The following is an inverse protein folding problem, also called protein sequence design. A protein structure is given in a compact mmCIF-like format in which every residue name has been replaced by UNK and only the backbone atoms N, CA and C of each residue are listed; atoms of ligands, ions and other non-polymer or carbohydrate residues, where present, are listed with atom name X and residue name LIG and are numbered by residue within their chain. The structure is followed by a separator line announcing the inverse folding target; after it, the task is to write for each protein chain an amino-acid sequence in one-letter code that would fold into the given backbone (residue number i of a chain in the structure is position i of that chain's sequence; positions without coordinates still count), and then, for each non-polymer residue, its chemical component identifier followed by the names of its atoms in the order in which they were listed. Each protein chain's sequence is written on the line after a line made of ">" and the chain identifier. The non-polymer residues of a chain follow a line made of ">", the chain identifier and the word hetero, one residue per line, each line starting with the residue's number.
data_IF_683251374303
#
_entry.id   IF_683251374303
#
_cell.length_a   1.000
_cell.length_b   1.000
_cell.length_c   1.000
_cell.angle_alpha   90.00
_cell.angle_beta   90.00
_cell.angle_gamma   90.00
#
_symmetry.space_group_name_H-M   'P 1'
#
loop_
_entity.id
_entity.type
_entity.pdbx_description
1 polymer ?
#
# COMPACT_ATOMS: atom_id res chain seq x y z
N UNK A 1 12.51 -35.24 10.54
CA UNK A 1 10.96 -36.70 10.96
C UNK A 1 9.79 -36.08 10.02
N UNK A 2 9.61 -34.76 10.03
CA UNK A 2 8.53 -34.19 10.09
C UNK A 2 8.34 -34.33 8.55
N UNK A 3 9.23 -33.95 7.87
CA UNK A 3 8.80 -34.26 6.24
C UNK A 3 9.46 -35.10 5.15
N UNK A 4 9.15 -36.61 5.81
CA UNK A 4 9.30 -37.85 5.05
C UNK A 4 7.48 -38.29 5.53
N UNK A 5 7.01 -37.83 7.19
CA UNK A 5 6.01 -38.29 7.45
C UNK A 5 4.79 -37.28 7.68
N UNK A 6 4.24 -36.66 6.72
CA UNK A 6 3.33 -35.28 7.41
C UNK A 6 2.66 -35.68 7.81
N UNK A 7 1.88 -35.34 9.29
CA UNK A 7 0.40 -35.60 9.82
C UNK A 7 -0.76 -34.90 9.16
N UNK A 8 -0.79 -34.19 8.39
CA UNK A 8 -1.96 -33.53 7.47
C UNK A 8 -1.52 -33.17 5.87
N UNK A 9 -2.54 -33.39 5.28
CA UNK A 9 -2.10 -32.46 3.66
C UNK A 9 -1.54 -30.90 3.72
N UNK A 10 -1.72 -30.18 4.87
CA UNK A 10 -0.75 -29.40 4.59
C UNK A 10 1.01 -29.26 5.16
N UNK A 11 1.13 -29.69 6.25
CA UNK A 11 2.31 -29.86 7.03
C UNK A 11 3.19 -30.72 5.27
N UNK A 12 2.48 -31.82 4.42
CA UNK A 12 3.05 -31.85 3.08
C UNK A 12 3.44 -31.13 2.36
N UNK A 13 2.90 -29.92 2.18
CA UNK A 13 3.30 -28.77 1.23
C UNK A 13 4.33 -27.88 2.18
N UNK A 14 4.42 -28.12 3.77
CA UNK A 14 5.32 -26.94 4.10
C UNK A 14 6.56 -27.06 4.37
N UNK A 15 6.97 -28.21 3.99
CA UNK A 15 8.44 -28.52 3.72
C UNK A 15 9.26 -28.54 2.00
N UNK A 16 7.97 -28.53 1.24
CA UNK A 16 8.99 -28.32 -0.09
C UNK A 16 9.27 -27.20 -1.09
N UNK A 17 9.82 -25.95 -0.61
CA UNK A 17 10.09 -25.12 -0.80
C UNK A 17 10.65 -23.88 0.21
N UNK A 18 11.83 -23.28 -0.27
CA UNK A 18 12.68 -22.12 0.58
C UNK A 18 11.10 -21.35 0.79
N UNK A 19 10.94 -21.14 2.33
CA UNK A 19 9.93 -20.12 2.72
C UNK A 19 11.09 -19.42 3.36
N UNK A 20 10.67 -18.06 3.33
CA UNK A 20 11.68 -16.74 3.78
C UNK A 20 10.93 -16.93 5.21
N UNK A 21 9.38 -17.00 5.46
CA UNK A 21 8.69 -16.90 7.20
C UNK A 21 8.29 -18.43 7.19
N UNK A 22 8.36 -18.62 8.63
CA UNK A 22 8.15 -19.04 9.88
C UNK A 22 6.34 -19.46 9.60
N UNK A 23 5.89 -20.68 9.13
CA UNK A 23 4.58 -20.90 9.00
C UNK A 23 3.57 -20.76 10.36
N UNK A 24 4.55 -21.46 11.03
CA UNK A 24 3.35 -21.12 12.39
C UNK A 24 3.20 -19.87 12.79
N UNK A 25 4.60 -19.27 12.67
CA UNK A 25 4.70 -17.99 13.14
C UNK A 25 3.29 -17.01 11.86
N UNK A 26 3.67 -17.45 10.71
CA UNK A 26 2.19 -16.50 9.70
C UNK A 26 1.22 -17.21 10.48
N UNK A 27 0.70 -18.32 10.50
CA UNK A 27 -0.85 -18.51 10.79
C UNK A 27 -1.18 -18.30 12.47
N UNK A 28 -0.22 -18.29 13.29
CA UNK A 28 -0.34 -17.38 14.28
C UNK A 28 -0.91 -15.78 14.31
N UNK A 29 -0.07 -15.17 13.21
CA UNK A 29 -0.76 -13.21 12.48
C UNK A 29 -1.68 -13.87 12.46
N UNK A 30 -2.04 -14.80 11.40
CA UNK A 30 -3.26 -14.25 10.49
C UNK A 30 -4.22 -14.82 11.67
N UNK A 31 -4.51 -15.24 12.42
CA UNK A 31 -5.54 -15.96 13.16
C UNK A 31 -5.70 -13.99 14.46
N UNK A 32 -4.80 -13.20 14.32
CA UNK A 32 -5.01 -12.32 15.02
C UNK A 32 -5.24 -10.94 13.64
N UNK A 33 -5.37 -11.27 12.53
CA UNK A 33 -5.97 -10.54 11.70
C UNK A 33 -7.61 -9.78 12.36
N UNK A 34 -7.60 -8.76 11.39
CA UNK A 34 -9.24 -7.88 11.33
C UNK A 34 -10.11 -7.54 10.03
N UNK A 35 -11.37 -8.51 9.87
CA UNK A 35 -11.55 -7.70 9.32
C UNK A 35 -11.67 -6.11 8.69
N UNK A 36 -11.19 -5.74 7.31
CA UNK A 36 -11.68 -3.93 7.72
C UNK A 36 -13.31 -3.52 7.65
N UNK A 37 -12.97 -2.46 8.23
CA UNK A 37 -14.60 -1.49 8.29
C UNK A 37 -14.92 -1.13 7.88
N UNK A 38 -14.03 -0.32 6.43
CA UNK A 38 -14.33 0.00 5.07
C UNK A 38 -14.44 -0.61 4.22
N UNK A 39 -14.52 -0.86 3.10
CA UNK A 39 -14.02 -1.27 1.69
C UNK A 39 -14.96 -0.29 0.70
N UNK A 40 -14.00 0.06 -0.25
CA UNK A 40 -14.25 1.47 -1.12
C UNK A 40 -13.05 1.49 -2.44
N UNK A 41 -12.86 3.39 -2.38
CA UNK A 41 -12.17 3.67 -2.88
C UNK A 41 -12.09 5.47 -2.49
N UNK A 42 -10.43 5.90 -2.43
CA UNK A 42 -10.49 7.47 -2.62
C UNK A 42 -10.50 8.08 -3.80
N UNK A 43 -11.21 9.05 -4.01
CA UNK A 43 -12.14 9.75 -5.29
C UNK A 43 -11.84 11.49 -4.91
N UNK A 44 -11.30 11.76 -6.11
CA UNK A 44 -10.81 13.52 -6.16
C UNK A 44 -11.63 14.22 -7.38
N UNK A 45 -11.50 15.01 -7.40
CA UNK A 45 -12.04 15.94 -9.10
C UNK A 45 -11.29 15.32 -9.81
N UNK A 46 -10.47 14.67 -10.00
CA UNK A 46 -10.00 13.99 -11.16
C UNK A 46 -8.88 12.90 -10.93
N UNK A 47 -8.84 12.14 -11.53
CA UNK A 47 -7.82 10.81 -11.70
C UNK A 47 -6.23 11.30 -11.24
N UNK A 48 -5.99 12.04 -11.93
CA UNK A 48 -4.56 12.64 -12.06
C UNK A 48 -4.73 14.09 -12.38
N UNK A 49 -3.02 15.31 -12.51
CA UNK A 49 -3.05 16.06 -12.32
C UNK A 49 -3.29 17.34 -11.33
N UNK A 50 -3.51 18.59 -11.64
CA UNK A 50 -3.60 19.65 -10.28
C UNK A 50 -4.72 19.25 -9.57
N UNK A 51 -5.60 18.58 -10.12
CA UNK A 51 -6.84 18.46 -9.25
C UNK A 51 -7.43 17.05 -8.85
N UNK A 52 -6.46 15.73 -9.06
CA UNK A 52 -6.14 15.07 -8.09
C UNK A 52 -5.86 14.51 -6.92
N UNK A 53 -5.70 15.55 -6.56
CA UNK A 53 -6.00 15.97 -4.78
C UNK A 53 -6.86 17.31 -4.17
N UNK A 54 -7.77 17.42 -5.38
CA UNK A 54 -8.88 18.04 -4.82
C UNK A 54 -10.47 17.43 -3.91
N UNK A 55 -11.09 18.12 -3.01
CA UNK A 55 -12.06 17.16 -2.79
C UNK A 55 -12.36 15.95 -2.80
N UNK A 56 -10.92 15.54 -1.73
CA UNK A 56 -10.67 13.82 -1.58
C UNK A 56 -12.01 13.45 -0.51
N UNK A 57 -12.72 12.07 -1.39
CA UNK A 57 -13.31 11.86 -0.66
C UNK A 57 -13.40 10.43 -0.84
N UNK A 58 -13.86 9.60 0.61
CA UNK A 58 -13.91 8.15 0.59
C UNK A 58 -15.26 7.47 0.01
N UNK A 59 -15.50 6.64 -1.16
CA UNK A 59 -16.58 6.43 -1.53
C UNK A 59 -16.61 4.63 -1.07
N UNK A 60 -17.82 4.16 -0.68
CA UNK A 60 -17.93 2.75 -0.32
C UNK A 60 -18.40 2.08 -1.64
N UNK A 61 -17.65 0.97 -1.63
CA UNK A 61 -17.43 0.39 -3.01
C UNK A 61 -17.57 -1.25 -2.17
N UNK A 62 -18.12 -1.95 -2.79
CA UNK A 62 -18.05 -3.74 -2.06
C UNK A 62 -16.74 -4.61 -2.68
N UNK A 63 -16.57 -3.92 -4.47
CA UNK A 63 -16.04 -4.20 -5.38
C UNK A 63 -14.35 -3.37 -5.22
N UNK A 64 -14.58 -1.97 -4.00
CA UNK A 64 -13.35 -1.32 -3.93
C UNK A 64 -12.01 -2.29 -3.93
N UNK A 65 -10.94 -1.83 -3.98
CA UNK A 65 -9.86 -2.34 -3.75
C UNK A 65 -8.99 -1.58 -2.57
N UNK A 66 -9.58 -0.43 -1.90
CA UNK A 66 -9.01 0.46 -0.57
C UNK A 66 -9.66 -0.45 0.29
N UNK A 67 -8.75 -1.24 1.60
CA UNK A 67 -9.28 -1.61 2.43
C UNK A 67 -9.15 -0.60 3.79
N UNK A 68 -9.65 -0.23 4.70
CA UNK A 68 -9.67 1.01 5.88
C UNK A 68 -10.12 0.02 6.83
N UNK A 69 -9.33 0.27 8.05
CA UNK A 69 -9.57 -0.63 9.34
C UNK A 69 -9.95 1.01 10.20
N UNK A 70 -9.29 1.85 10.13
CA UNK A 70 -9.31 2.99 10.69
C UNK A 70 -9.05 4.21 9.75
N UNK A 71 -10.43 4.84 9.84
CA UNK A 71 -10.32 6.34 9.58
C UNK A 71 -8.81 7.49 9.73
N UNK A 72 -8.87 8.46 8.84
CA UNK A 72 -7.72 9.29 9.26
C UNK A 72 -8.55 10.10 10.14
N UNK A 73 -7.80 10.27 11.63
CA UNK A 73 -8.20 11.44 12.91
C UNK A 73 -7.97 12.26 12.19
N UNK A 74 -8.43 13.35 12.14
CA UNK A 74 -7.90 14.93 11.85
C UNK A 74 -8.69 15.87 13.07
N UNK A 75 -8.06 15.34 14.29
CA UNK A 75 -7.79 16.26 15.82
C UNK A 75 -7.48 17.88 15.57
N UNK A 76 -7.80 18.34 15.38
CA UNK A 76 -7.29 19.89 15.20
C UNK A 76 -6.19 20.00 16.95
N UNK A 77 -6.59 19.51 17.51
CA UNK A 77 -5.18 20.00 18.64
C UNK A 77 -4.52 19.37 18.51
N UNK A 78 -4.07 18.08 18.38
CA UNK A 78 -2.51 17.79 18.20
C UNK A 78 -2.07 17.12 16.85
N UNK A 79 -1.23 18.14 16.21
CA UNK A 79 -0.51 17.79 14.89
C UNK A 79 0.13 16.76 15.39
N UNK A 80 0.54 15.76 14.75
CA UNK A 80 1.32 14.80 15.27
C UNK A 80 2.32 15.26 13.55
N UNK A 81 2.90 15.43 13.17
CA UNK A 81 3.76 15.63 11.96
C UNK A 81 3.93 14.18 11.17
N UNK A 82 3.45 14.19 10.04
CA UNK A 82 3.81 12.52 10.02
C UNK A 82 3.28 11.41 10.57
N UNK A 83 2.45 11.46 11.32
CA UNK A 83 1.48 11.02 11.93
C UNK A 83 1.44 9.28 10.84
N UNK A 84 1.33 9.27 10.03
CA UNK A 84 0.57 8.11 8.63
C UNK A 84 1.79 8.46 8.16
N UNK A 85 2.19 7.25 7.45
CA UNK A 85 3.20 6.91 6.51
C UNK A 85 2.54 5.96 5.50
N UNK A 86 2.83 6.42 4.20
CA UNK A 86 1.89 5.71 3.24
C UNK A 86 3.42 5.23 2.40
N UNK A 87 2.96 3.81 2.09
CA UNK A 87 4.47 2.65 1.64
C UNK A 87 3.14 2.58 0.11
N UNK A 88 4.44 2.05 -1.09
CA UNK A 88 4.20 1.89 -2.42
C UNK A 88 5.00 0.80 -2.32
N UNK A 89 4.63 -0.59 -2.44
CA UNK A 89 5.29 -1.67 -3.61
C UNK A 89 5.04 -1.65 -4.62
N UNK A 90 5.46 -1.57 -5.77
CA UNK A 90 5.05 -1.41 -7.48
C UNK A 90 5.32 -3.03 -7.62
N UNK A 91 4.09 -3.25 -8.23
CA UNK A 91 4.02 -4.61 -9.04
C UNK A 91 3.52 -4.77 -10.29
N UNK A 92 2.86 -5.11 -10.73
CA UNK A 92 2.94 -5.30 -12.95
C UNK A 92 1.75 -5.34 -13.09
N UNK A 93 1.07 -4.79 -14.00
CA UNK A 93 0.14 -4.11 -14.82
C UNK A 93 -0.97 -5.78 -15.04
N UNK A 94 -0.01 -7.12 -15.36
CA UNK A 94 -0.88 -8.22 -15.84
C UNK A 94 -1.45 -8.97 -14.56
N UNK A 95 -2.06 -9.83 -14.72
CA UNK A 95 -3.31 -10.79 -14.07
C UNK A 95 -1.98 -11.62 -13.46
N UNK A 96 -0.95 -11.73 -14.24
CA UNK A 96 0.14 -13.34 -13.89
C UNK A 96 1.31 -12.43 -13.21
N UNK A 97 1.66 -10.91 -13.22
CA UNK A 97 2.24 -10.58 -11.80
C UNK A 97 1.70 -10.06 -10.94
N UNK A 98 3.21 -9.75 -9.88
CA UNK A 98 2.96 -9.35 -8.46
C UNK A 98 1.87 -8.51 -8.50
N UNK A 99 0.57 -8.29 -7.30
CA UNK A 99 -0.14 -7.45 -7.34
C UNK A 99 1.06 -5.70 -6.40
N UNK A 100 0.68 -4.47 -7.01
CA UNK A 100 0.93 -3.66 -6.29
C UNK A 100 0.28 -3.51 -4.93
N UNK A 101 0.71 -3.10 -4.28
CA UNK A 101 0.42 -2.49 -2.83
C UNK A 101 0.43 -0.97 -2.90
N UNK A 102 -0.26 -0.23 -1.90
CA UNK A 102 -0.31 1.18 -1.07
C UNK A 102 -0.90 1.03 0.27
N UNK A 103 0.15 0.82 1.26
CA UNK A 103 -0.06 0.52 2.69
C UNK A 103 0.22 2.20 3.58
N UNK A 104 -0.74 1.66 4.40
CA UNK A 104 -1.22 3.33 5.42
C UNK A 104 -0.54 2.94 6.96
N UNK A 105 0.12 3.49 7.44
CA UNK A 105 0.83 2.92 9.02
C UNK A 105 0.55 4.28 9.58
N UNK A 106 -0.59 4.01 10.70
CA UNK A 106 -0.50 4.92 11.88
C UNK A 106 0.81 4.81 12.73
N UNK A 107 1.51 5.78 13.01
CA UNK A 107 2.81 5.86 14.07
C UNK A 107 2.44 6.79 15.03
N UNK A 108 1.02 6.77 15.67
CA UNK A 108 0.97 7.34 16.77
C UNK A 108 1.75 6.24 18.06
N UNK A 109 0.99 5.17 18.19
CA UNK A 109 1.98 4.76 19.20
C UNK A 109 3.28 4.34 19.01
N UNK A 110 4.28 4.93 18.26
CA UNK A 110 5.59 4.93 18.47
C UNK A 110 6.20 6.00 19.33
N UNK A 111 5.08 7.16 19.60
CA UNK A 111 5.41 8.01 20.85
C UNK A 111 5.81 7.21 22.02
N UNK A 112 5.28 6.52 22.45
CA UNK A 112 4.96 5.80 23.46
C UNK A 112 5.78 4.25 23.54
N UNK A 113 6.42 4.49 22.53
CA UNK A 113 7.88 2.99 22.47
C UNK A 113 6.83 1.96 22.00
N UNK A 114 5.49 2.05 21.68
CA UNK A 114 4.34 1.02 21.20
C UNK A 114 4.89 0.86 19.08
N UNK A 115 4.21 0.15 18.53
CA UNK A 115 4.47 -0.63 17.29
C UNK A 115 3.45 0.32 15.98
N UNK A 116 3.99 0.63 14.71
CA UNK A 116 3.14 1.02 14.10
C UNK A 116 1.72 -0.19 13.55
N UNK A 117 0.79 0.71 13.61
CA UNK A 117 -0.59 -0.15 12.87
C UNK A 117 -1.25 -0.05 11.45
N UNK A 118 -1.35 -0.46 10.91
CA UNK A 118 -1.86 -0.84 9.51
C UNK A 118 -3.44 -0.30 9.53
N UNK A 119 -3.00 0.66 8.93
CA UNK A 119 -4.81 1.77 8.96
C UNK A 119 -5.38 1.62 7.50
N UNK A 120 -5.09 1.81 6.77
CA UNK A 120 -5.45 0.80 5.34
C UNK A 120 -4.53 0.13 4.06
N UNK A 121 -4.77 -0.80 3.53
CA UNK A 121 -4.24 -1.29 2.26
C UNK A 121 -5.40 -1.22 0.96
N UNK A 122 -4.40 -0.99 0.01
CA UNK A 122 -4.90 -1.00 -1.73
C UNK A 122 -4.15 -1.94 -1.88
N UNK A 123 -4.97 -2.72 -2.76
CA UNK A 123 -3.92 -3.79 -3.26
C UNK A 123 -4.82 -4.04 -4.76
N UNK A 124 -3.79 -3.95 -5.83
CA UNK A 124 -4.39 -4.82 -7.51
C UNK A 124 -3.19 -4.53 -8.10
N UNK A 125 -3.41 -4.96 -9.25
CA UNK A 125 -2.79 -4.54 -10.60
C UNK A 125 -3.33 -3.32 -11.64
N UNK A 126 -2.50 -2.10 -11.78
CA UNK A 126 -2.70 -1.03 -12.23
C UNK A 126 -1.27 -0.43 -13.03
N UNK A 127 -1.51 0.23 -13.97
CA UNK A 127 -0.61 0.95 -14.49
C UNK A 127 0.17 1.67 -13.47
N UNK A 128 1.60 2.08 -13.78
CA UNK A 128 2.55 2.95 -12.83
C UNK A 128 1.94 3.99 -12.34
N UNK A 129 1.80 4.38 -13.24
CA UNK A 129 1.18 6.10 -13.25
C UNK A 129 -0.71 6.01 -12.74
N UNK A 130 -0.98 5.53 -12.71
CA UNK A 130 -2.44 5.52 -11.81
C UNK A 130 -2.50 5.02 -10.87
N UNK A 131 -1.04 4.07 -10.16
CA UNK A 131 -0.86 3.44 -9.06
C UNK A 131 -0.33 4.65 -8.39
N UNK A 132 0.54 5.88 -9.02
CA UNK A 132 0.93 6.65 -8.44
C UNK A 132 0.08 7.68 -7.92
N UNK A 133 -0.84 8.04 -8.85
CA UNK A 133 -1.59 9.06 -8.74
C UNK A 133 -2.74 8.44 -7.03
N UNK A 134 -2.85 6.96 -7.28
CA UNK A 134 -4.19 6.32 -6.40
C UNK A 134 -3.03 6.46 -5.45
N UNK A 135 -1.89 6.17 -4.88
CA UNK A 135 -0.87 6.35 -3.76
C UNK A 135 -0.92 7.70 -3.19
N UNK A 136 -0.52 8.81 -3.94
CA UNK A 136 -0.76 10.33 -3.43
C UNK A 136 -2.39 10.58 -3.06
N UNK A 137 -3.16 10.04 -3.87
CA UNK A 137 -4.51 10.26 -3.16
C UNK A 137 -4.98 10.08 -2.10
N UNK A 138 -4.61 8.32 -1.59
CA UNK A 138 -4.68 7.70 -0.38
C UNK A 138 -3.59 8.56 0.58
N UNK A 139 -2.98 9.08 0.49
CA UNK A 139 -1.58 9.68 1.25
C UNK A 139 -2.24 11.30 1.40
N UNK A 140 -2.63 11.87 0.65
CA UNK A 140 -3.48 12.84 0.96
C UNK A 140 -4.67 12.94 2.02
N UNK A 141 -5.74 11.76 1.54
CA UNK A 141 -6.66 11.68 2.27
C UNK A 141 -6.78 11.05 3.78
N UNK A 142 -5.06 10.52 4.33
CA UNK A 142 -4.54 10.34 5.28
C UNK A 142 -3.52 11.84 5.83
N UNK A 143 -4.33 12.58 6.01
CA UNK A 143 -3.58 13.73 6.38
C UNK A 143 -1.94 14.14 5.78
N UNK A 144 -2.09 14.09 4.19
CA UNK A 144 -1.03 14.53 3.63
C UNK A 144 0.42 13.89 4.00
N UNK A 145 -0.28 12.01 4.72
CA UNK A 145 1.04 11.62 5.14
C UNK A 145 2.27 11.44 4.24
N UNK A 146 3.56 11.00 4.89
CA UNK A 146 4.43 10.99 4.58
C UNK A 146 4.62 9.60 3.12
N UNK A 147 4.84 10.05 1.84
CA UNK A 147 4.28 8.87 0.82
C UNK A 147 5.92 8.65 0.57
N UNK A 148 6.08 7.24 0.46
CA UNK A 148 7.46 6.34 -0.29
C UNK A 148 6.82 5.57 -1.11
N UNK A 149 7.73 6.09 -1.91
CA UNK A 149 7.07 4.90 -3.19
C UNK A 149 8.80 3.98 -3.52
N UNK A 150 8.84 3.04 -3.64
CA UNK A 150 9.72 1.97 -4.00
C UNK A 150 10.20 2.73 -5.07
N UNK A 151 11.68 2.48 -5.41
CA UNK A 151 12.36 2.71 -6.92
C UNK A 151 12.63 1.73 -7.48
N UNK A 152 12.74 0.46 -6.45
CA UNK A 152 13.62 -0.63 -7.78
C UNK A 152 13.22 -0.90 -8.94
N UNK A 153 11.87 -1.21 -8.70
CA UNK A 153 11.14 -1.00 -10.55
C UNK A 153 11.18 0.01 -11.30
N UNK A 154 11.91 1.11 -11.09
CA UNK A 154 11.70 2.43 -12.03
C UNK A 154 13.14 1.97 -12.89
N UNK A 155 14.25 1.22 -12.14
CA UNK A 155 15.95 1.08 -12.70
C UNK A 155 16.30 -0.24 -13.19
N UNK A 156 15.07 -0.84 -13.35
CA UNK A 156 15.08 -2.82 -14.39
C UNK A 156 15.68 -2.18 -15.72
N UNK A 157 16.36 -3.01 -16.01
CA UNK A 157 16.76 -2.64 -17.69
C UNK A 157 15.93 -3.62 -18.64
N UNK A 158 14.75 -4.12 -18.20
CA UNK A 158 14.24 -4.77 -19.11
C UNK A 158 13.02 -3.79 -20.27
N UNK A 159 13.44 -4.10 -21.59
CA UNK A 159 12.92 -3.23 -22.71
C UNK A 159 11.75 -2.99 -22.52
N UNK A 160 11.24 -3.58 -22.04
CA UNK A 160 9.27 -3.47 -21.85
C UNK A 160 9.37 -2.31 -20.87
N UNK A 161 9.79 -2.79 -19.73
CA UNK A 161 9.94 -1.45 -18.34
C UNK A 161 10.91 -0.32 -18.99
N UNK A 162 11.21 -0.16 -19.94
CA UNK A 162 12.09 1.23 -20.08
C UNK A 162 11.49 2.04 -20.37
N UNK A 163 10.34 2.11 -21.56
CA UNK A 163 9.73 2.59 -21.70
C UNK A 163 8.58 2.98 -20.54
N UNK A 164 8.31 2.49 -20.01
CA UNK A 164 7.73 3.21 -18.55
C UNK A 164 8.15 3.29 -17.17
N UNK A 165 9.77 3.23 -17.32
CA UNK A 165 11.02 3.80 -16.47
C UNK A 165 10.98 5.51 -16.74
N UNK A 166 10.09 5.74 -18.14
CA UNK A 166 10.45 7.22 -18.70
C UNK A 166 9.25 8.03 -18.37
N UNK A 167 8.77 7.03 -18.34
CA UNK A 167 7.04 8.06 -17.75
C UNK A 167 6.63 7.83 -16.52
N UNK A 168 7.26 7.21 -15.41
CA UNK A 168 6.86 6.69 -13.97
C UNK A 168 8.04 8.02 -13.43
N UNK A 169 9.36 8.15 -13.69
CA UNK A 169 9.78 9.69 -12.81
C UNK A 169 9.30 11.17 -13.58
N UNK A 170 8.89 10.84 -14.93
CA UNK A 170 8.02 12.33 -15.07
C UNK A 170 6.72 12.09 -13.89
N UNK A 171 5.87 10.93 -13.82
CA UNK A 171 4.47 11.45 -13.24
C UNK A 171 5.10 11.59 -11.18
N UNK A 172 6.35 11.02 -11.09
CA UNK A 172 6.78 11.13 -9.91
C UNK A 172 6.81 12.85 -9.54
N UNK A 173 7.81 13.46 -10.93
CA UNK A 173 8.55 14.38 -10.56
C UNK A 173 6.80 15.37 -10.79
N UNK A 174 5.71 14.89 -11.48
CA UNK A 174 4.41 15.84 -11.62
C UNK A 174 3.76 15.73 -9.96
N UNK A 175 4.42 14.87 -9.50
CA UNK A 175 3.25 14.35 -7.94
C UNK A 175 4.12 15.10 -7.10
N UNK A 176 5.26 15.18 -7.16
CA UNK A 176 6.49 16.53 -6.00
C UNK A 176 6.12 17.56 -6.73
N UNK A 177 5.54 18.18 -7.48
CA UNK A 177 4.89 19.50 -7.62
C UNK A 177 3.84 19.74 -6.93
N UNK A 178 3.05 18.79 -7.02
CA UNK A 178 1.90 19.15 -6.11
C UNK A 178 1.49 18.67 -4.68
N UNK A 179 1.99 16.91 -4.09
CA UNK A 179 2.21 16.57 -2.90
C UNK A 179 3.61 17.14 -2.75
N UNK A 180 3.35 17.95 -1.32
CA UNK A 180 3.95 18.40 -0.77
C UNK A 180 5.39 17.36 0.51
N UNK A 181 4.71 16.27 0.59
CA UNK A 181 5.30 15.06 1.30
C UNK A 181 5.84 14.14 1.20
N UNK A 182 6.34 13.83 -0.38
CA UNK A 182 6.77 12.80 -0.96
C UNK A 182 8.43 12.71 -0.46
N UNK A 183 9.08 11.49 0.02
CA UNK A 183 10.20 11.19 0.37
C UNK A 183 11.26 10.74 -0.98
#
# INVERSE_FOLDING_TARGET
>A
MAAEFPSDDVEAFVHSGARVFDKYKVDAMRKTCKKPKYVGEVCADADEGKNALQNLRFVKDKQGLLHIWELPETDEKEVVTNRYLTIVDVGGRSNKADFSVVLVLDRLFMIDGGKPVVVAQWYGHCDIDQLAWKAAQIAAFYDNSLLVIESNTLETHDKERQVDGDQSQFILNQIKEIYPNLY
#
